data_IF_449910103924
#
_entry.id   IF_449910103924
#
_cell.length_a   1.000
_cell.length_b   1.000
_cell.length_c   1.000
_cell.angle_alpha   90.00
_cell.angle_beta   90.00
_cell.angle_gamma   90.00
#
_symmetry.space_group_name_H-M   'P 1'
#
loop_
_entity.id
_entity.type
_entity.pdbx_description
1 polymer ?
#
# COMPACT_ATOMS: atom_id res chain seq x y z
N UNK A 1 -68.36 47.11 -36.99
CA UNK A 1 -68.64 46.93 -35.31
C UNK A 1 -68.34 46.02 -34.57
N UNK A 2 -68.38 44.60 -34.74
CA UNK A 2 -68.69 43.85 -34.16
C UNK A 2 -67.63 43.12 -34.01
N UNK A 3 -66.46 43.38 -34.54
CA UNK A 3 -65.27 42.45 -34.35
C UNK A 3 -64.37 42.66 -33.06
N UNK A 4 -64.45 44.14 -32.63
CA UNK A 4 -63.35 45.36 -31.27
C UNK A 4 -64.78 44.50 -29.78
N UNK A 5 -65.35 43.84 -30.03
CA UNK A 5 -66.03 43.71 -28.64
C UNK A 5 -65.56 42.23 -28.66
N UNK A 6 -65.32 41.35 -29.07
CA UNK A 6 -64.87 40.00 -28.92
C UNK A 6 -63.38 40.13 -28.50
N UNK A 7 -62.65 40.83 -29.26
CA UNK A 7 -61.36 40.93 -28.77
C UNK A 7 -61.32 41.37 -27.05
N UNK A 8 -62.02 42.20 -26.87
CA UNK A 8 -61.93 42.63 -25.34
C UNK A 8 -62.32 41.93 -24.13
N UNK A 9 -63.58 41.26 -24.68
CA UNK A 9 -63.82 39.83 -23.68
C UNK A 9 -62.72 39.09 -23.61
N UNK A 10 -61.75 38.42 -24.78
CA UNK A 10 -60.99 37.80 -24.69
C UNK A 10 -59.87 38.06 -24.10
N UNK A 11 -59.41 39.58 -24.22
CA UNK A 11 -58.29 39.72 -23.75
C UNK A 11 -58.87 39.86 -22.16
N UNK A 12 -59.90 39.95 -21.47
CA UNK A 12 -60.36 40.44 -20.52
C UNK A 12 -60.23 38.91 -19.75
N UNK A 13 -60.89 37.86 -20.31
CA UNK A 13 -60.38 36.47 -19.92
C UNK A 13 -59.13 36.22 -19.44
N UNK A 14 -58.52 36.57 -20.56
CA UNK A 14 -56.76 35.93 -20.62
C UNK A 14 -56.12 36.98 -19.26
N UNK A 15 -56.45 37.71 -19.08
CA UNK A 15 -55.98 38.67 -17.90
C UNK A 15 -56.45 37.84 -16.59
N UNK A 16 -57.74 37.50 -16.37
CA UNK A 16 -58.23 36.91 -15.51
C UNK A 16 -57.61 36.28 -15.37
N UNK A 17 -57.59 34.90 -16.51
CA UNK A 17 -56.87 33.62 -16.30
C UNK A 17 -55.65 33.53 -15.54
N UNK A 18 -55.03 34.87 -15.96
CA UNK A 18 -53.17 35.12 -15.69
C UNK A 18 -53.47 35.63 -14.39
N UNK A 19 -54.05 36.60 -13.62
CA UNK A 19 -54.73 36.51 -12.70
C UNK A 19 -55.41 35.55 -11.88
N UNK A 20 -55.61 34.48 -12.20
CA UNK A 20 -56.09 33.45 -10.99
C UNK A 20 -55.26 32.40 -11.13
N UNK A 21 -54.41 32.06 -11.94
CA UNK A 21 -52.87 31.26 -12.11
C UNK A 21 -51.83 32.25 -10.82
N UNK A 22 -51.76 33.09 -10.89
CA UNK A 22 -50.94 34.10 -10.05
C UNK A 22 -51.40 33.91 -8.53
N UNK A 23 -52.38 33.77 -8.38
CA UNK A 23 -53.02 33.89 -6.99
C UNK A 23 -53.34 32.38 -6.64
N UNK A 24 -52.93 31.32 -7.74
CA UNK A 24 -52.87 30.05 -6.56
C UNK A 24 -51.06 29.38 -6.80
N UNK A 25 -50.84 30.85 -6.37
CA UNK A 25 -49.27 30.21 -6.26
C UNK A 25 -49.09 30.34 -4.37
N UNK A 26 -49.93 29.09 -4.18
CA UNK A 26 -50.25 29.26 -2.82
C UNK A 26 -48.45 28.26 -2.26
N UNK A 27 -47.32 28.86 -1.55
CA UNK A 27 -46.59 28.58 -1.23
C UNK A 27 -46.97 27.90 0.08
N UNK A 28 -47.03 26.47 0.49
CA UNK A 28 -47.37 25.79 1.19
C UNK A 28 -46.29 25.12 1.75
N UNK A 29 -45.42 25.56 3.20
CA UNK A 29 -44.42 24.84 3.42
C UNK A 29 -45.08 23.36 4.20
N UNK A 30 -43.94 22.27 4.51
CA UNK A 30 -44.88 20.83 5.68
C UNK A 30 -44.09 21.73 6.88
N UNK A 31 -45.11 21.26 8.06
CA UNK A 31 -44.66 21.78 9.25
C UNK A 31 -43.54 21.41 10.08
N UNK A 32 -43.19 19.77 9.59
CA UNK A 32 -41.68 19.50 9.32
C UNK A 32 -41.21 19.04 8.42
N UNK A 33 -39.57 18.71 8.42
CA UNK A 33 -38.62 18.34 7.50
C UNK A 33 -38.90 16.99 6.84
N UNK A 34 -39.04 16.68 5.81
CA UNK A 34 -38.73 15.55 5.22
C UNK A 34 -37.78 14.85 5.61
N UNK A 35 -37.86 13.35 6.41
CA UNK A 35 -36.85 12.50 6.83
C UNK A 35 -36.67 11.59 6.12
N UNK A 36 -35.04 11.35 4.96
CA UNK A 36 -34.79 10.66 4.10
C UNK A 36 -34.52 9.24 5.35
N UNK A 37 -33.22 8.86 4.53
CA UNK A 37 -32.49 7.74 4.60
C UNK A 37 -30.95 8.13 5.47
N UNK A 38 -30.59 7.48 5.94
CA UNK A 38 -28.69 7.46 6.19
C UNK A 38 -28.01 6.92 5.07
N UNK A 39 -27.22 8.00 4.53
CA UNK A 39 -26.46 6.98 3.72
C UNK A 39 -25.61 6.13 4.03
N UNK A 40 -25.56 5.11 3.52
CA UNK A 40 -24.05 4.10 3.83
C UNK A 40 -23.27 3.64 2.57
N UNK A 41 -22.05 3.51 2.89
CA UNK A 41 -21.38 3.06 1.70
C UNK A 41 -21.25 1.25 2.09
N UNK A 42 -20.76 0.70 0.90
CA UNK A 42 -20.58 -0.70 0.61
C UNK A 42 -19.56 -0.73 -0.34
N UNK A 43 -19.11 -1.95 -0.23
CA UNK A 43 -17.92 -2.31 -1.03
C UNK A 43 -18.09 -2.90 -2.53
N UNK A 44 -17.54 -3.05 -3.55
CA UNK A 44 -18.32 -3.14 -4.82
C UNK A 44 -18.74 -4.77 -4.94
N UNK A 45 -18.32 -5.52 -3.85
CA UNK A 45 -18.77 -6.90 -3.59
C UNK A 45 -20.13 -7.17 -3.67
N UNK A 46 -20.88 -8.25 -4.15
CA UNK A 46 -22.06 -8.94 -4.06
C UNK A 46 -22.13 -9.36 -2.53
N UNK A 47 -23.43 -8.53 -2.07
CA UNK A 47 -23.56 -8.76 -0.57
C UNK A 47 -22.36 -8.12 0.36
N UNK A 48 -21.65 -7.34 0.31
CA UNK A 48 -20.98 -6.61 0.78
C UNK A 48 -21.22 -5.83 1.90
N UNK A 49 -20.76 -6.08 3.22
CA UNK A 49 -21.26 -5.59 4.67
C UNK A 49 -21.64 -4.21 4.45
N UNK A 50 -22.25 -3.40 5.24
CA UNK A 50 -22.25 -2.13 5.83
C UNK A 50 -20.56 -1.43 6.48
N UNK A 51 -20.79 -0.20 5.66
CA UNK A 51 -19.47 0.55 6.18
C UNK A 51 -18.03 0.02 5.54
N UNK A 52 -17.92 -0.82 4.07
CA UNK A 52 -17.05 -1.32 3.85
C UNK A 52 -16.49 -0.47 2.44
N UNK A 53 -15.22 -0.57 1.75
CA UNK A 53 -14.85 -0.07 0.57
C UNK A 53 -14.09 -1.12 0.17
N UNK A 54 -14.01 -1.25 -1.11
CA UNK A 54 -12.56 -2.08 -1.67
C UNK A 54 -11.67 -1.06 -2.29
N UNK A 55 -10.86 -0.90 -1.56
CA UNK A 55 -9.31 -1.08 -1.64
C UNK A 55 -8.65 -1.81 -2.91
N UNK A 56 -7.66 -1.06 -3.95
CA UNK A 56 -7.03 -1.50 -4.61
C UNK A 56 -5.53 -0.65 -5.07
N UNK A 57 -4.20 -1.78 -4.76
CA UNK A 57 -3.11 -1.01 -5.60
C UNK A 57 -3.00 -1.16 -6.71
N UNK A 58 -3.26 -0.67 -7.74
CA UNK A 58 -2.85 -1.11 -9.05
C UNK A 58 -1.02 -0.55 -10.07
N UNK A 59 -0.69 -1.43 -10.50
CA UNK A 59 0.43 -1.25 -11.37
C UNK A 59 0.37 0.04 -12.05
N UNK A 60 1.29 0.89 -12.13
CA UNK A 60 1.66 2.35 -13.19
C UNK A 60 1.62 2.01 -14.30
N UNK A 61 2.64 1.31 -14.64
CA UNK A 61 2.60 0.32 -16.23
C UNK A 61 1.68 -0.28 -16.88
N UNK A 62 0.48 -0.85 -16.07
CA UNK A 62 -0.66 -1.81 -16.58
C UNK A 62 -1.87 -1.29 -15.38
N UNK A 63 -2.38 0.13 -15.39
CA UNK A 63 -3.33 0.92 -14.34
C UNK A 63 -4.65 -0.12 -14.42
N UNK A 64 -4.50 -1.13 -15.09
CA UNK A 64 -5.57 -2.20 -14.73
C UNK A 64 -5.55 -2.84 -14.18
N UNK A 65 -4.38 -3.40 -14.01
CA UNK A 65 -3.76 -4.74 -13.41
C UNK A 65 -3.26 -4.25 -11.63
N UNK A 66 -3.97 -4.94 -11.10
CA UNK A 66 -3.24 -5.03 -9.82
C UNK A 66 -1.79 -5.71 -9.71
N UNK A 67 -0.92 -4.91 -8.35
CA UNK A 67 0.26 -4.99 -8.23
C UNK A 67 0.59 -6.60 -7.75
N UNK A 68 -0.43 -7.35 -7.29
CA UNK A 68 -0.56 -8.65 -6.81
C UNK A 68 0.19 -8.90 -5.62
N UNK A 69 1.02 -9.61 -5.22
CA UNK A 69 2.10 -10.21 -4.23
C UNK A 69 3.19 -8.92 -3.96
N UNK A 70 3.78 -8.37 -5.00
CA UNK A 70 4.89 -7.63 -4.83
C UNK A 70 4.67 -6.27 -4.05
N UNK A 71 5.89 -5.73 -3.28
CA UNK A 71 5.65 -4.56 -2.43
C UNK A 71 5.03 -3.51 -3.26
N UNK A 72 4.42 -2.57 -2.86
CA UNK A 72 3.73 -1.30 -3.27
C UNK A 72 5.43 -0.26 -3.63
N UNK A 73 5.06 0.66 -5.03
CA UNK A 73 6.19 1.28 -4.79
C UNK A 73 5.66 2.55 -5.32
N UNK A 74 6.49 3.67 -5.42
CA UNK A 74 6.25 4.45 -5.90
C UNK A 74 6.17 4.91 -6.98
N UNK A 75 5.04 5.66 -7.36
CA UNK A 75 4.19 5.56 -8.30
C UNK A 75 3.51 4.89 -9.15
N UNK A 76 3.08 3.94 -8.31
CA UNK A 76 1.73 2.82 -8.70
C UNK A 76 0.15 3.47 -8.10
N UNK A 77 -0.91 3.10 -8.37
CA UNK A 77 -2.06 3.76 -8.23
C UNK A 77 -2.80 3.00 -7.14
N UNK A 78 -3.39 4.02 -6.22
CA UNK A 78 -4.04 4.10 -5.14
C UNK A 78 -5.71 4.05 -5.87
N UNK A 79 -6.77 3.01 -5.50
CA UNK A 79 -8.00 3.11 -5.66
C UNK A 79 -8.83 2.62 -5.10
N UNK A 80 -9.61 3.15 -4.13
CA UNK A 80 -10.72 3.45 -3.10
C UNK A 80 -12.43 3.57 -4.30
N UNK A 81 -12.98 1.99 -4.10
CA UNK A 81 -14.14 1.78 -4.62
C UNK A 81 -15.52 1.81 -3.82
N UNK A 82 -16.44 1.93 -3.86
CA UNK A 82 -17.63 1.95 -2.94
C UNK A 82 -18.82 2.11 -4.19
N UNK A 83 -20.26 2.05 -3.34
CA UNK A 83 -21.40 1.88 -3.93
C UNK A 83 -21.85 3.07 -2.58
N UNK A 84 -22.56 3.79 -3.05
CA UNK A 84 -23.96 4.61 -2.08
C UNK A 84 -24.86 3.57 -1.99
N UNK A 85 -25.66 3.35 -1.33
CA UNK A 85 -26.93 2.77 -0.55
C UNK A 85 -27.57 4.27 0.19
N UNK A 86 -28.42 4.36 -0.73
CA UNK A 86 -29.50 5.30 -0.14
C UNK A 86 -31.06 4.82 -0.94
N UNK A 87 -31.97 4.70 0.00
CA UNK A 87 -33.24 4.38 0.07
C UNK A 87 -33.98 5.56 -0.96
N UNK A 88 -34.26 6.86 -0.48
CA UNK A 88 -34.41 8.13 -1.31
C UNK A 88 -33.73 8.46 -2.81
N UNK A 89 -32.18 7.78 -2.81
CA UNK A 89 -31.89 7.71 -4.03
C UNK A 89 -30.98 9.27 -4.09
N UNK A 90 -30.91 9.84 -2.79
CA UNK A 90 -30.22 11.01 -3.02
C UNK A 90 -28.24 10.57 -3.77
N UNK A 91 -27.62 11.65 -4.25
CA UNK A 91 -26.53 11.66 -4.93
C UNK A 91 -25.65 11.77 -4.20
N UNK A 92 -24.00 10.94 -4.75
CA UNK A 92 -22.68 11.52 -4.64
C UNK A 92 -22.47 12.94 -5.42
N UNK A 93 -21.25 13.39 -4.64
CA UNK A 93 -20.62 14.44 -5.01
C UNK A 93 -19.26 14.44 -4.92
N UNK A 94 -18.59 14.60 -5.89
CA UNK A 94 -17.04 14.42 -6.00
C UNK A 94 -16.20 15.71 -5.19
N UNK A 95 -16.84 16.76 -5.04
CA UNK A 95 -16.29 17.67 -4.17
C UNK A 95 -16.22 17.28 -2.93
N UNK A 96 -17.80 16.65 -2.47
CA UNK A 96 -18.37 16.42 -0.87
C UNK A 96 -17.47 15.49 -0.92
N UNK A 97 -16.98 14.23 -1.31
CA UNK A 97 -15.79 13.14 -1.34
C UNK A 97 -14.61 13.83 -1.12
N UNK A 98 -14.14 14.65 -1.87
CA UNK A 98 -12.66 14.94 -1.60
C UNK A 98 -12.48 15.98 -0.36
N UNK A 99 -13.73 16.89 -0.15
CA UNK A 99 -13.69 17.39 1.34
C UNK A 99 -13.69 16.39 2.37
N UNK A 100 -13.93 15.07 2.30
CA UNK A 100 -14.13 14.79 3.32
C UNK A 100 -13.01 13.20 3.14
N UNK A 101 -12.10 13.17 2.62
CA UNK A 101 -11.36 12.31 2.05
C UNK A 101 -9.80 12.82 2.23
N UNK A 102 -9.36 12.24 3.71
CA UNK A 102 -8.27 12.26 4.47
C UNK A 102 -7.17 10.84 4.32
N UNK A 103 -5.89 10.88 4.00
CA UNK A 103 -4.97 10.25 3.96
C UNK A 103 -3.83 10.28 4.76
N UNK A 104 -3.29 8.63 5.46
CA UNK A 104 -2.40 9.64 6.36
C UNK A 104 -0.96 8.32 6.12
N UNK A 105 0.06 8.41 6.55
CA UNK A 105 1.27 7.18 6.38
C UNK A 105 1.97 7.43 7.77
N UNK A 106 2.27 6.20 7.82
CA UNK A 106 3.38 6.09 9.30
C UNK A 106 4.61 4.99 8.61
N UNK A 107 5.36 5.49 8.93
CA UNK A 107 6.61 4.84 8.30
C UNK A 107 6.88 3.40 9.26
N UNK A 108 6.73 3.16 10.50
CA UNK A 108 7.17 2.25 11.83
C UNK A 108 5.97 1.50 11.71
N UNK A 109 5.77 0.62 11.51
CA UNK A 109 4.19 -0.17 12.34
C UNK A 109 4.31 -0.56 13.55
N UNK A 110 5.37 -1.04 14.20
CA UNK A 110 5.64 -1.16 15.33
C UNK A 110 6.04 -0.01 16.80
N UNK A 111 6.35 1.10 16.21
CA UNK A 111 6.24 2.21 16.97
C UNK A 111 5.47 2.68 17.32
N UNK A 112 4.45 2.74 18.52
CA UNK A 112 3.45 3.01 19.18
C UNK A 112 3.99 4.58 19.19
N UNK A 113 4.55 5.51 19.19
CA UNK A 113 5.37 6.80 19.64
C UNK A 113 5.57 7.48 18.15
N UNK A 114 5.72 6.96 16.99
CA UNK A 114 5.49 7.57 15.85
C UNK A 114 3.78 7.84 15.53
N UNK A 115 3.60 9.44 15.48
CA UNK A 115 2.39 9.70 15.08
C UNK A 115 2.14 9.57 13.77
N UNK A 116 0.76 9.34 13.04
CA UNK A 116 0.28 9.85 11.83
C UNK A 116 0.44 10.75 11.20
N UNK A 117 1.10 10.78 9.77
CA UNK A 117 1.04 12.17 9.54
C UNK A 117 0.37 11.75 8.21
N UNK A 118 -0.57 12.89 8.27
CA UNK A 118 -1.27 13.39 6.66
C UNK A 118 -0.60 13.68 6.14
N UNK A 119 -0.91 12.96 4.74
CA UNK A 119 -0.59 13.51 3.21
C UNK A 119 -1.71 14.55 2.49
N UNK A 120 -0.87 15.71 2.74
CA UNK A 120 -1.69 16.78 2.00
C UNK A 120 -2.27 16.82 0.76
N UNK A 121 -3.69 16.94 0.49
CA UNK A 121 -4.28 16.96 -0.26
C UNK A 121 -3.35 17.48 -2.04
N UNK A 122 -2.27 17.86 -1.96
CA UNK A 122 -1.56 18.77 -2.90
C UNK A 122 -0.42 17.85 -3.35
N UNK A 123 -0.05 16.91 -2.57
CA UNK A 123 1.14 15.75 -2.40
C UNK A 123 0.29 14.75 -3.10
N UNK A 124 -0.95 14.39 -3.42
CA UNK A 124 -1.50 13.54 -4.00
C UNK A 124 -1.92 13.72 -5.09
N UNK A 125 -0.25 12.68 -6.23
CA UNK A 125 -0.68 13.39 -7.74
C UNK A 125 -1.81 12.78 -8.33
N UNK A 126 -2.35 13.34 -9.28
CA UNK A 126 -3.54 13.22 -10.14
C UNK A 126 -4.32 12.93 -9.11
N UNK A 127 -4.83 13.57 -7.95
CA UNK A 127 -5.78 12.72 -7.24
C UNK A 127 -7.47 13.05 -8.18
N UNK A 128 -8.34 11.86 -8.54
CA UNK A 128 -9.45 11.65 -8.89
C UNK A 128 -10.32 11.33 -7.79
N UNK A 129 -11.77 11.87 -8.42
CA UNK A 129 -12.81 11.19 -7.74
C UNK A 129 -14.06 10.83 -9.41
N UNK A 130 -14.28 9.87 -9.74
CA UNK A 130 -14.74 9.03 -10.43
C UNK A 130 -16.49 8.57 -10.34
N UNK A 131 -17.26 9.26 -10.41
CA UNK A 131 -18.67 9.03 -10.17
C UNK A 131 -19.68 8.19 -11.35
N UNK A 132 -19.94 7.36 -11.19
CA UNK A 132 -21.33 6.52 -12.28
C UNK A 132 -21.84 6.09 -10.99
N UNK A 133 -23.12 7.46 -11.92
CA UNK A 133 -24.68 7.14 -10.70
C UNK A 133 -25.71 7.00 -11.85
N UNK A 134 -25.48 5.36 -12.19
CA UNK A 134 -26.50 4.36 -12.78
C UNK A 134 -27.43 4.35 -11.64
N UNK A 135 -28.85 3.99 -12.08
CA UNK A 135 -29.85 4.34 -11.66
C UNK A 135 -30.85 3.71 -10.52
N UNK A 136 -29.17 2.85 -9.65
CA UNK A 136 -30.07 1.66 -8.77
C UNK A 136 -28.84 1.75 -7.48
N UNK A 137 -27.63 2.28 -8.48
CA UNK A 137 -26.53 2.37 -7.24
C UNK A 137 -25.17 3.75 -7.75
N UNK A 138 -25.15 4.54 -6.76
CA UNK A 138 -24.36 5.18 -7.03
C UNK A 138 -22.76 5.05 -6.74
N UNK A 139 -22.14 4.82 -7.75
CA UNK A 139 -20.79 4.06 -7.64
C UNK A 139 -19.81 5.73 -7.54
N UNK A 140 -18.82 5.34 -6.48
CA UNK A 140 -17.49 6.11 -6.58
C UNK A 140 -16.33 5.67 -6.60
N UNK A 141 -15.13 6.10 -7.44
CA UNK A 141 -13.90 5.26 -7.40
C UNK A 141 -12.97 7.08 -7.13
N UNK A 142 -12.19 6.78 -6.00
CA UNK A 142 -11.10 7.69 -5.48
C UNK A 142 -9.61 7.28 -6.34
N UNK A 143 -8.83 7.62 -7.02
CA UNK A 143 -7.28 6.98 -7.29
C UNK A 143 -6.60 8.26 -6.95
N UNK A 144 -5.60 8.18 -6.99
CA UNK A 144 -4.51 8.88 -7.14
C UNK A 144 -3.37 8.35 -7.36
N UNK A 145 -1.91 8.80 -7.91
CA UNK A 145 -0.87 7.99 -7.93
C UNK A 145 0.50 8.44 -6.31
N UNK A 146 0.78 7.20 -5.73
CA UNK A 146 1.47 7.14 -4.85
C UNK A 146 2.90 7.91 -4.82
N UNK A 147 3.32 9.12 -4.22
CA UNK A 147 4.16 9.92 -4.46
C UNK A 147 5.41 9.85 -3.75
N UNK A 148 6.22 10.31 -3.55
CA UNK A 148 7.67 10.11 -3.18
C UNK A 148 7.53 10.01 -1.78
N UNK A 149 6.07 11.04 -1.14
CA UNK A 149 5.71 11.14 0.58
C UNK A 149 5.78 9.87 0.80
N UNK A 150 4.99 8.61 0.37
CA UNK A 150 4.54 7.36 0.56
C UNK A 150 5.70 6.79 1.01
N UNK A 151 7.33 7.23 0.44
CA UNK A 151 8.41 6.05 0.57
C UNK A 151 8.77 5.94 1.68
N UNK A 152 8.78 4.65 2.21
CA UNK A 152 8.94 4.23 3.21
C UNK A 152 7.81 3.59 4.28
N UNK A 153 6.52 4.19 3.56
CA UNK A 153 5.42 3.93 4.90
C UNK A 153 5.17 2.33 4.85
N UNK A 154 5.60 1.63 5.83
CA UNK A 154 4.77 0.59 6.48
C UNK A 154 3.03 0.69 6.75
N UNK A 155 2.33 1.50 7.19
CA UNK A 155 0.95 1.73 7.03
C UNK A 155 0.44 3.01 6.34
N UNK A 156 -0.46 3.10 5.32
CA UNK A 156 -1.26 3.69 4.87
C UNK A 156 -2.38 3.41 5.80
N UNK A 157 -3.40 4.62 6.17
CA UNK A 157 -4.58 4.58 6.32
C UNK A 157 -5.55 5.85 5.93
N UNK A 158 -6.61 5.97 6.06
CA UNK A 158 -7.64 7.23 5.24
C UNK A 158 -8.86 6.81 5.88
N UNK A 159 -9.27 8.02 6.02
CA UNK A 159 -10.73 8.45 6.33
C UNK A 159 -11.74 9.55 5.55
N UNK A 160 -12.58 8.62 5.67
CA UNK A 160 -13.61 9.19 4.36
C UNK A 160 -15.27 9.37 5.20
N UNK A 161 -15.84 10.10 4.59
CA UNK A 161 -17.47 10.35 5.55
C UNK A 161 -18.35 9.90 4.26
N UNK A 162 -19.46 9.17 4.95
CA UNK A 162 -20.21 9.03 4.19
C UNK A 162 -21.82 10.03 4.32
N UNK A 163 -21.42 10.28 2.91
CA UNK A 163 -22.42 11.60 2.60
C UNK A 163 -23.01 11.70 1.55
N UNK A 164 -23.85 12.18 1.06
CA UNK A 164 -24.61 12.84 -0.50
C UNK A 164 -24.51 14.04 -0.79
N UNK A 165 -24.87 14.75 -1.98
CA UNK A 165 -24.94 15.91 -2.10
C UNK A 165 -26.24 16.83 -1.09
N UNK A 166 -27.37 16.06 -0.91
CA UNK A 166 -28.56 16.29 -0.68
C UNK A 166 -29.30 15.43 0.32
N UNK A 167 -30.16 15.93 1.09
CA UNK A 167 -30.75 14.80 1.73
C UNK A 167 -30.91 15.43 3.67
N UNK A 168 -31.80 14.03 4.08
CA UNK A 168 -31.74 14.72 5.86
C UNK A 168 -32.20 13.40 6.33
N UNK A 169 -31.16 12.97 6.79
CA UNK A 169 -29.92 13.18 7.20
C UNK A 169 -29.33 12.99 5.63
N UNK A 170 -28.02 13.75 5.77
CA UNK A 170 -27.13 13.56 4.33
C UNK A 170 -25.95 13.35 4.76
N UNK A 171 -25.31 12.66 5.94
CA UNK A 171 -24.43 12.25 6.34
C UNK A 171 -24.95 11.15 7.44
N UNK A 172 -23.75 10.29 7.50
CA UNK A 172 -23.82 9.46 8.43
C UNK A 172 -22.44 9.33 9.42
N UNK A 173 -21.93 7.79 9.18
CA UNK A 173 -20.29 7.76 9.89
C UNK A 173 -19.12 7.82 9.15
N UNK A 174 -18.34 8.05 9.58
CA UNK A 174 -17.10 8.56 9.46
C UNK A 174 -16.31 7.13 9.10
N UNK A 175 -15.55 6.79 8.02
CA UNK A 175 -15.02 5.47 8.01
C UNK A 175 -13.43 5.47 8.32
N UNK A 176 -12.73 5.13 9.07
CA UNK A 176 -11.79 4.94 9.37
C UNK A 176 -10.89 3.71 9.16
N UNK A 177 -9.35 3.96 8.20
CA UNK A 177 -9.05 2.64 7.84
C UNK A 177 -7.61 3.19 8.19
N UNK A 178 -6.88 1.67 8.71
CA UNK A 178 -5.39 2.44 9.87
C UNK A 178 -4.54 1.11 9.04
N UNK A 179 -4.98 0.41 8.23
CA UNK A 179 -3.82 -0.82 7.77
C UNK A 179 -4.81 -0.93 6.37
N UNK A 180 -4.18 -0.49 5.03
CA UNK A 180 -4.72 -0.47 4.10
C UNK A 180 -4.84 -2.31 3.64
N UNK A 181 -3.84 -2.74 4.02
CA UNK A 181 -3.53 -4.29 4.05
C UNK A 181 -3.86 -5.41 4.70
N UNK A 182 -4.68 -4.41 5.71
CA UNK A 182 -6.04 -5.58 6.68
C UNK A 182 -7.43 -5.67 5.89
N UNK A 183 -7.84 -7.35 6.22
CA UNK A 183 -8.95 -7.52 5.69
C UNK A 183 -9.89 -7.11 7.13
N UNK A 184 -9.69 -6.89 7.81
CA UNK A 184 -10.93 -6.13 8.48
C UNK A 184 -11.46 -4.98 8.45
N UNK A 185 -12.75 -4.53 8.95
CA UNK A 185 -13.26 -4.14 8.63
C UNK A 185 -13.45 -2.30 8.67
N UNK A 186 -14.13 -1.29 8.13
CA UNK A 186 -13.33 -0.03 8.83
C UNK A 186 -13.95 0.17 10.26
N UNK A 187 -13.37 0.87 10.88
CA UNK A 187 -14.46 1.36 11.99
C UNK A 187 -14.87 2.42 11.61
N UNK A 188 -16.34 2.36 11.95
CA UNK A 188 -17.26 3.62 11.23
C UNK A 188 -17.94 4.26 12.83
N UNK A 189 -17.35 5.25 12.90
CA UNK A 189 -17.38 6.47 13.84
C UNK A 189 -18.56 7.45 13.53
N UNK A 190 -19.52 7.43 14.90
CA UNK A 190 -20.33 9.01 14.64
C UNK A 190 -19.35 10.14 14.12
N UNK A 191 -20.30 10.80 13.74
CA UNK A 191 -19.39 12.40 13.93
C UNK A 191 -19.81 13.26 14.95
N UNK A 192 -18.85 13.79 15.79
CA UNK A 192 -18.52 14.49 16.49
C UNK A 192 -19.17 15.82 16.87
N UNK A 193 -20.00 15.92 15.33
CA UNK A 193 -20.91 17.32 15.56
C UNK A 193 -21.90 16.80 14.26
N UNK A 194 -23.53 16.28 15.13
CA UNK A 194 -24.17 16.05 13.83
C UNK A 194 -24.86 16.88 13.06
N UNK A 195 -25.00 18.51 13.51
CA UNK A 195 -25.17 18.90 12.59
C UNK A 195 -23.87 19.84 11.37
N UNK A 196 -22.65 19.48 11.85
CA UNK A 196 -21.40 19.59 10.83
C UNK A 196 -20.77 18.37 10.92
N UNK A 197 -20.98 17.52 10.43
CA UNK A 197 -20.51 16.02 10.76
C UNK A 197 -18.93 15.83 9.60
N UNK A 198 -18.43 17.32 8.65
CA UNK A 198 -17.28 17.10 7.99
C UNK A 198 -16.55 16.69 9.14
N UNK A 199 -16.20 17.36 10.24
CA UNK A 199 -15.30 17.32 11.41
C UNK A 199 -14.83 15.86 11.29
N UNK A 200 -13.52 15.38 11.08
CA UNK A 200 -13.34 14.35 11.00
C UNK A 200 -12.64 14.16 13.08
N UNK A 201 -12.97 12.34 13.01
CA UNK A 201 -12.25 12.24 14.36
C UNK A 201 -10.96 12.21 14.68
N UNK A 202 -10.32 12.81 15.53
CA UNK A 202 -8.88 13.07 15.70
C UNK A 202 -7.88 12.63 15.36
N UNK A 203 -7.95 10.96 15.34
CA UNK A 203 -7.22 10.14 14.91
C UNK A 203 -7.38 8.78 14.31
N UNK A 204 -6.66 8.59 13.51
CA UNK A 204 -6.71 6.98 12.89
C UNK A 204 -6.39 6.38 14.06
N UNK A 205 -7.49 5.64 14.71
CA UNK A 205 -7.12 4.52 15.64
C UNK A 205 -6.15 3.77 15.62
N UNK A 206 -5.72 3.50 16.98
CA UNK A 206 -4.09 2.50 16.83
C UNK A 206 -4.78 0.89 16.54
N UNK A 207 -6.23 0.52 16.72
CA UNK A 207 -6.38 -0.99 16.17
C UNK A 207 -5.76 -1.28 14.04
N UNK A 208 -6.15 -2.13 14.30
CA UNK A 208 -5.87 -3.00 12.84
C UNK A 208 -7.17 -3.22 12.01
N UNK A 209 -7.43 -1.80 11.77
CA UNK A 209 -9.20 -1.83 10.96
C UNK A 209 -8.81 -1.47 9.62
N UNK A 210 -9.32 -2.73 8.20
CA UNK A 210 -9.05 -2.26 6.83
C UNK A 210 -10.07 -1.49 5.76
N UNK A 211 -9.75 -1.56 5.16
CA UNK A 211 -11.46 -1.20 4.92
C UNK A 211 -12.64 -2.16 4.14
N UNK A 212 -12.20 -3.51 4.07
CA UNK A 212 -13.32 -4.40 4.50
C UNK A 212 -12.99 -5.24 3.24
N UNK A 213 -12.62 -4.54 2.08
CA UNK A 213 -12.43 -5.74 0.72
C UNK A 213 -10.47 -5.03 0.27
N UNK A 214 -10.03 -5.54 0.67
CA UNK A 214 -8.43 -5.63 0.49
C UNK A 214 -7.65 -6.32 -0.57
N UNK A 215 -8.16 -7.44 -1.45
CA UNK A 215 -7.32 -8.44 -2.10
C UNK A 215 -6.04 -8.49 -2.82
N UNK A 216 -4.90 -8.62 -2.99
CA UNK A 216 -4.47 -8.66 -3.47
C UNK A 216 -3.57 -6.99 -3.52
N UNK A 217 -3.08 -6.38 -2.86
CA UNK A 217 -2.42 -5.23 -2.88
C UNK A 217 -1.06 -4.90 -2.54
N UNK A 218 -0.32 -5.98 -2.58
CA UNK A 218 0.82 -6.19 -2.01
C UNK A 218 1.29 -6.38 -0.85
N UNK A 219 2.12 -5.28 -0.33
CA UNK A 219 2.68 -5.39 0.79
C UNK A 219 3.45 -3.50 1.26
N UNK A 220 3.55 -3.27 2.23
CA UNK A 220 4.62 -2.31 3.12
C UNK A 220 5.54 -3.07 3.17
N UNK A 221 6.54 -2.31 3.17
CA UNK A 221 6.96 -0.61 3.03
C UNK A 221 6.56 -0.22 1.53
N UNK A 222 6.41 1.15 1.77
CA UNK A 222 6.27 1.50 0.04
C UNK A 222 7.96 1.76 -0.69
N UNK A 223 8.33 1.17 -1.39
CA UNK A 223 9.24 1.01 -1.88
C UNK A 223 9.64 2.30 -2.82
N UNK A 224 10.83 3.07 -3.30
CA UNK A 224 10.81 3.86 -4.11
C UNK A 224 12.59 3.53 -4.90
N UNK A 225 12.70 4.69 -5.60
CA UNK A 225 13.99 4.82 -5.73
C UNK A 225 15.14 5.03 -4.97
N UNK A 226 15.07 5.36 -3.59
CA UNK A 226 15.89 5.64 -2.58
C UNK A 226 16.06 4.03 -1.71
N UNK A 227 15.31 2.76 -1.76
CA UNK A 227 14.93 1.85 -1.34
C UNK A 227 16.25 1.19 -1.75
N UNK A 228 16.82 0.48 -0.87
CA UNK A 228 18.56 -0.05 -1.04
C UNK A 228 18.55 -1.07 -0.35
N UNK A 229 19.27 -2.38 -0.90
CA UNK A 229 19.32 -3.61 0.00
C UNK A 229 21.14 -3.96 0.05
N UNK A 230 21.56 -4.21 1.08
CA UNK A 230 23.32 -4.44 0.95
C UNK A 230 23.15 -5.54 1.48
N UNK A 231 24.70 -6.36 1.70
CA UNK A 231 24.85 -7.27 2.32
C UNK A 231 26.34 -6.99 3.49
N UNK A 232 25.68 -7.36 4.71
CA UNK A 232 26.55 -7.16 5.78
C UNK A 232 27.20 -8.74 6.26
N UNK A 233 27.91 -8.51 6.94
CA UNK A 233 29.15 -9.52 8.18
C UNK A 233 28.49 -9.11 9.42
N UNK A 234 28.00 -10.41 9.67
CA UNK A 234 27.78 -10.79 11.31
C UNK A 234 28.91 -10.73 12.09
N UNK A 235 29.22 -9.97 13.41
CA UNK A 235 30.69 -9.92 13.74
C UNK A 235 29.75 -9.72 15.08
N UNK A 236 30.03 -11.16 15.38
CA UNK A 236 29.66 -11.56 17.12
C UNK A 236 28.36 -11.90 16.77
N UNK A 237 27.23 -10.80 17.37
CA UNK A 237 26.05 -11.14 17.68
C UNK A 237 25.35 -10.12 16.76
N UNK A 238 26.19 -8.94 16.14
CA UNK A 238 25.17 -7.77 15.56
C UNK A 238 25.80 -7.66 14.13
N UNK A 239 25.00 -7.35 13.18
CA UNK A 239 25.08 -7.03 11.82
C UNK A 239 25.81 -5.84 11.97
N UNK A 240 27.24 -5.83 11.13
CA UNK A 240 28.09 -4.86 10.90
C UNK A 240 27.87 -4.20 10.25
N UNK A 241 26.59 -2.94 9.95
CA UNK A 241 26.64 -2.22 8.70
C UNK A 241 27.70 -1.19 8.66
N UNK A 242 28.50 -1.16 9.83
CA UNK A 242 29.61 -0.14 9.69
C UNK A 242 31.03 0.01 8.88
N UNK A 243 31.10 -1.54 8.30
CA UNK A 243 32.31 -1.77 7.61
C UNK A 243 32.51 -1.78 6.58
N UNK A 244 31.77 -2.93 5.86
CA UNK A 244 31.91 -3.38 4.38
C UNK A 244 30.67 -3.67 3.61
N UNK A 245 30.03 -3.24 3.11
CA UNK A 245 28.82 -3.61 2.37
C UNK A 245 29.50 -4.45 1.01
N UNK A 246 29.18 -5.85 0.92
CA UNK A 246 29.89 -7.14 0.52
C UNK A 246 28.54 -6.91 -1.17
N UNK A 247 27.67 -6.14 -1.45
CA UNK A 247 27.43 -6.17 -2.53
C UNK A 247 27.43 -4.94 -3.23
N UNK A 248 28.90 -4.19 -2.67
CA UNK A 248 29.31 -2.99 -3.24
C UNK A 248 30.92 -2.72 -3.93
N UNK A 249 31.10 -3.16 -2.52
CA UNK A 249 32.72 -3.02 -2.21
C UNK A 249 33.53 -4.63 -2.88
N UNK A 250 34.36 -4.64 -3.52
CA UNK A 250 35.00 -5.52 -3.66
C UNK A 250 36.03 -5.88 -2.93
N UNK A 251 35.25 -6.80 -2.24
CA UNK A 251 35.91 -7.83 -0.37
C UNK A 251 35.45 -9.46 -0.59
N UNK A 252 36.54 -10.42 -0.80
CA UNK A 252 36.12 -11.05 -1.03
C UNK A 252 35.55 -11.80 0.19
N UNK A 253 34.36 -12.14 -0.09
CA UNK A 253 33.73 -13.38 1.48
C UNK A 253 34.57 -14.57 2.13
N UNK A 254 35.16 -14.63 3.00
CA UNK A 254 36.26 -15.79 3.53
C UNK A 254 34.89 -17.00 3.79
N UNK A 255 35.62 -18.12 4.24
CA UNK A 255 34.95 -19.49 4.86
C UNK A 255 34.30 -19.26 6.22
N UNK A 256 33.46 -19.21 6.87
CA UNK A 256 32.50 -19.49 8.33
C UNK A 256 31.97 -17.92 7.93
N UNK A 257 32.30 -17.35 7.47
CA UNK A 257 31.43 -15.44 7.48
C UNK A 257 30.25 -15.92 7.33
N UNK A 258 29.40 -15.23 7.95
CA UNK A 258 28.36 -14.72 8.30
C UNK A 258 27.57 -13.96 7.95
N UNK A 259 27.02 -13.84 6.77
CA UNK A 259 25.95 -12.26 6.37
C UNK A 259 24.54 -12.08 6.50
N UNK A 260 24.04 -10.98 7.08
CA UNK A 260 22.14 -10.48 6.61
C UNK A 260 21.95 -9.51 5.44
N UNK A 261 21.00 -9.68 5.13
CA UNK A 261 20.53 -8.50 4.09
C UNK A 261 20.21 -7.42 5.13
N UNK A 262 20.16 -6.21 4.72
CA UNK A 262 19.90 -5.03 5.42
C UNK A 262 19.33 -4.29 4.38
N UNK A 263 18.30 -3.92 4.01
CA UNK A 263 16.93 -3.14 3.88
C UNK A 263 17.05 -1.73 4.72
N UNK A 264 16.99 -0.82 3.61
CA UNK A 264 16.90 0.93 4.56
C UNK A 264 16.42 1.63 2.98
N UNK A 265 15.54 3.08 3.68
CA UNK A 265 15.60 3.66 2.92
C UNK A 265 16.52 4.71 2.59
N UNK A 266 17.17 5.26 1.74
CA UNK A 266 18.60 6.13 1.65
C UNK A 266 17.57 7.37 1.89
N UNK A 267 18.44 8.29 2.35
CA UNK A 267 17.99 9.69 2.46
C UNK A 267 19.43 10.64 1.90
N UNK A 268 20.71 10.16 2.10
CA UNK A 268 21.80 10.92 1.36
C UNK A 268 22.28 9.89 0.19
N UNK A 269 22.03 10.18 -1.06
CA UNK A 269 22.01 9.81 -2.30
C UNK A 269 23.60 9.07 -2.32
N UNK A 270 24.54 8.31 -1.56
CA UNK A 270 25.29 7.81 -1.44
C UNK A 270 26.04 6.12 -1.50
N UNK A 271 24.89 5.51 -1.73
CA UNK A 271 24.68 4.30 -2.08
C UNK A 271 25.45 2.89 -0.61
N UNK A 272 24.92 4.11 0.37
CA UNK A 272 25.78 3.52 1.79
C UNK A 272 24.50 3.30 3.02
N UNK A 273 24.53 2.66 3.59
CA UNK A 273 23.69 2.65 5.26
C UNK A 273 23.95 3.76 6.20
N UNK A 274 23.99 4.79 6.29
CA UNK A 274 24.44 5.84 7.16
C UNK A 274 23.38 5.68 8.79
N UNK A 275 23.91 6.47 9.38
CA UNK A 275 23.58 5.72 10.93
C UNK A 275 22.12 6.73 11.29
N UNK A 276 21.57 7.55 10.57
CA UNK A 276 20.58 8.05 10.54
C UNK A 276 19.69 7.84 9.99
N UNK A 277 19.51 6.61 8.84
CA UNK A 277 19.03 6.13 8.00
C UNK A 277 17.85 5.01 8.67
N UNK A 278 16.77 4.68 8.20
CA UNK A 278 15.66 4.05 8.69
C UNK A 278 15.70 2.48 7.98
N UNK A 279 15.85 1.78 8.59
CA UNK A 279 16.06 0.57 8.17
C UNK A 279 14.93 -0.23 8.47
N UNK A 280 15.00 -0.89 6.99
CA UNK A 280 13.41 -1.68 6.90
C UNK A 280 13.21 -3.07 6.37
N UNK A 281 14.58 -4.34 7.24
CA UNK A 281 14.84 -4.95 6.87
C UNK A 281 13.63 -6.18 7.26
N UNK A 282 12.79 -5.82 8.53
CA UNK A 282 11.93 -6.55 9.08
C UNK A 282 10.57 -6.99 7.98
N UNK A 283 10.87 -6.28 7.03
CA UNK A 283 9.01 -5.78 6.29
C UNK A 283 9.72 -6.75 5.15
N UNK A 284 10.62 -7.33 4.83
CA UNK A 284 11.20 -7.86 3.59
C UNK A 284 11.24 -9.38 4.40
N UNK A 285 11.30 -10.64 3.07
CA UNK A 285 11.71 -11.70 3.12
C UNK A 285 13.06 -11.61 1.94
N UNK A 286 13.75 -12.87 2.40
CA UNK A 286 15.10 -12.59 1.31
C UNK A 286 15.49 -14.02 0.52
N UNK A 287 15.86 -13.72 -0.79
CA UNK A 287 15.88 -15.43 -1.50
C UNK A 287 17.60 -15.00 -1.69
N UNK A 288 18.61 -16.17 -1.13
CA UNK A 288 19.59 -16.16 -1.11
C UNK A 288 20.46 -16.95 -2.09
N UNK A 289 21.19 -16.57 -3.07
CA UNK A 289 21.79 -16.93 -4.25
C UNK A 289 23.35 -17.19 -4.55
N UNK A 290 23.66 -18.06 -4.93
CA UNK A 290 25.64 -17.25 -5.84
C UNK A 290 25.52 -17.70 -7.39
N UNK A 291 26.19 -16.55 -7.67
CA UNK A 291 26.19 -16.35 -9.54
C UNK A 291 27.37 -16.06 -9.38
N UNK A 292 27.66 -16.33 -11.10
CA UNK A 292 28.63 -15.74 -11.76
C UNK A 292 29.79 -17.32 -11.87
N UNK A 293 30.49 -16.99 -12.62
CA UNK A 293 31.31 -18.11 -13.14
C UNK A 293 31.99 -18.29 -12.49
N UNK A 294 32.43 -19.74 -12.01
CA UNK A 294 33.60 -20.19 -10.97
C UNK A 294 35.18 -19.87 -11.24
N UNK A 295 35.46 -18.71 -10.66
CA UNK A 295 36.70 -18.07 -11.13
C UNK A 295 38.03 -18.43 -10.28
N UNK A 296 38.96 -19.46 -10.69
CA UNK A 296 39.52 -20.85 -9.99
C UNK A 296 40.93 -20.13 -9.62
N UNK A 297 41.04 -18.75 -11.04
CA UNK A 297 42.32 -18.04 -10.78
C UNK A 297 42.69 -17.11 -9.76
N UNK A 298 42.02 -16.65 -8.94
CA UNK A 298 42.05 -16.14 -7.95
C UNK A 298 42.03 -16.62 -6.61
N UNK A 299 41.55 -18.04 -6.20
CA UNK A 299 41.92 -18.94 -5.17
C UNK A 299 42.87 -19.32 -5.12
N UNK A 300 43.86 -19.13 -4.60
CA UNK A 300 45.30 -19.21 -3.72
C UNK A 300 45.61 -20.47 -3.60
N UNK A 301 44.76 -21.52 -2.97
CA UNK A 301 45.20 -22.68 -2.38
C UNK A 301 43.81 -23.96 -2.70
N UNK A 302 43.19 -23.69 -3.79
CA UNK A 302 42.69 -25.06 -4.57
C UNK A 302 43.27 -26.41 -4.96
N UNK A 303 43.25 -27.71 -4.76
CA UNK A 303 43.69 -28.63 -5.71
C UNK A 303 43.08 -28.20 -6.89
N UNK A 304 43.59 -27.87 -8.30
CA UNK A 304 42.89 -27.29 -9.61
C UNK A 304 42.10 -29.32 -9.83
N UNK A 305 42.75 -30.36 -9.62
CA UNK A 305 42.18 -31.45 -9.82
C UNK A 305 41.06 -31.53 -9.24
N UNK A 306 39.72 -31.43 -8.71
CA UNK A 306 39.13 -31.73 -8.68
C UNK A 306 37.98 -30.97 -9.02
N UNK A 307 38.11 -30.05 -9.97
CA UNK A 307 37.38 -28.49 -10.72
C UNK A 307 36.54 -29.04 -11.67
N UNK A 308 35.13 -29.40 -11.78
CA UNK A 308 34.51 -29.28 -12.63
C UNK A 308 32.89 -28.69 -12.12
N UNK A 309 32.90 -27.29 -12.72
CA UNK A 309 31.66 -27.05 -12.13
C UNK A 309 30.72 -27.55 -13.36
N UNK A 310 29.49 -27.93 -13.51
CA UNK A 310 28.98 -28.51 -14.30
C UNK A 310 27.87 -27.41 -14.22
N UNK A 311 27.70 -26.69 -15.65
CA UNK A 311 26.71 -25.86 -16.10
C UNK A 311 25.47 -26.48 -15.85
N UNK A 312 24.49 -26.19 -15.92
CA UNK A 312 23.20 -26.99 -16.18
C UNK A 312 23.22 -27.42 -18.14
N UNK A 313 21.60 -27.66 -18.38
CA UNK A 313 21.85 -27.47 -19.75
C UNK A 313 21.01 -25.79 -20.31
N UNK A 314 21.06 -25.04 -19.97
CA UNK A 314 20.57 -24.11 -19.91
C UNK A 314 21.39 -22.82 -19.37
N UNK A 315 22.72 -22.87 -19.11
CA UNK A 315 23.21 -21.70 -18.62
C UNK A 315 23.25 -21.04 -17.54
N UNK A 316 22.37 -21.50 -16.97
CA UNK A 316 21.61 -21.13 -15.31
C UNK A 316 22.27 -21.36 -14.43
N UNK A 317 22.75 -20.44 -13.45
CA UNK A 317 22.72 -20.26 -12.00
C UNK A 317 21.75 -20.47 -10.86
N UNK A 318 22.18 -21.94 -10.62
CA UNK A 318 21.03 -22.65 -9.44
C UNK A 318 20.49 -21.67 -8.54
N UNK A 319 19.79 -21.47 -7.95
CA UNK A 319 19.32 -20.68 -6.52
C UNK A 319 19.74 -21.63 -5.93
N UNK A 320 20.82 -21.41 -4.43
CA UNK A 320 21.05 -21.62 -3.50
C UNK A 320 19.83 -21.85 -2.19
N UNK A 321 19.14 -23.43 -2.54
CA UNK A 321 17.60 -23.28 -2.17
C UNK A 321 17.60 -24.12 -0.40
N UNK A 322 19.52 -24.89 -0.71
CA UNK A 322 19.36 -25.56 0.59
C UNK A 322 20.25 -24.61 1.84
N UNK A 323 20.20 -24.74 3.03
CA UNK A 323 20.66 -24.02 4.12
C UNK A 323 20.36 -22.68 4.22
N UNK A 324 19.25 -22.21 3.81
CA UNK A 324 18.97 -20.53 4.46
C UNK A 324 18.79 -21.27 5.82
N UNK A 325 19.55 -21.97 6.70
CA UNK A 325 19.45 -21.78 7.99
C UNK A 325 18.89 -20.45 8.42
N UNK A 326 17.73 -20.45 9.14
CA UNK A 326 17.44 -19.08 10.39
C UNK A 326 18.19 -19.78 11.28
N UNK A 327 19.09 -19.19 11.84
CA UNK A 327 20.69 -19.70 12.17
C UNK A 327 20.15 -19.90 13.38
N UNK A 328 19.65 -20.92 14.42
CA UNK A 328 19.73 -21.43 15.22
C UNK A 328 20.80 -21.24 16.26
N UNK A 329 19.75 -19.86 17.04
CA UNK A 329 20.71 -18.89 18.10
C UNK A 329 20.19 -17.78 18.18
N UNK A 330 20.29 -16.60 19.64
CA UNK A 330 19.40 -15.63 19.56
C UNK A 330 19.28 -14.24 18.31
N UNK A 331 20.30 -14.59 17.50
CA UNK A 331 20.26 -14.05 16.37
C UNK A 331 19.00 -14.13 15.10
N UNK A 332 18.38 -15.13 15.62
CA UNK A 332 16.96 -15.55 15.07
C UNK A 332 16.00 -15.08 15.69
N UNK A 333 15.99 -14.25 16.40
CA UNK A 333 15.04 -13.03 16.35
C UNK A 333 15.15 -11.78 16.20
N UNK A 334 15.85 -11.58 15.59
CA UNK A 334 16.31 -10.50 14.40
C UNK A 334 15.61 -11.09 12.96
N UNK A 335 14.84 -9.33 12.66
CA UNK A 335 14.22 -9.68 10.83
C UNK A 335 15.42 -10.05 9.75
N UNK A 336 16.48 -10.11 10.06
CA UNK A 336 17.01 -10.22 9.18
C UNK A 336 17.50 -11.41 8.83
N UNK A 337 17.09 -12.13 7.42
CA UNK A 337 17.41 -13.66 6.98
C UNK A 337 19.04 -13.20 7.10
N UNK A 338 19.65 -14.62 7.29
CA UNK A 338 21.08 -14.38 7.31
C UNK A 338 21.76 -16.12 6.54
N UNK A 339 22.50 -15.39 5.74
CA UNK A 339 23.65 -16.50 5.10
C UNK A 339 24.41 -17.10 6.11
N UNK A 340 24.99 -18.52 6.12
CA UNK A 340 26.16 -18.74 6.44
C UNK A 340 26.89 -19.40 5.42
N UNK A 341 28.59 -18.91 5.05
CA UNK A 341 29.15 -19.35 4.05
C UNK A 341 29.86 -20.97 4.63
N UNK A 342 29.46 -22.18 4.40
CA UNK A 342 30.95 -23.28 4.99
C UNK A 342 29.84 -24.07 5.59
N UNK A 343 30.45 -24.48 6.75
CA UNK A 343 29.89 -25.20 7.79
C UNK A 343 29.12 -24.46 9.27
N UNK A 344 28.15 -25.26 9.67
CA UNK A 344 27.03 -24.39 10.72
C UNK A 344 27.84 -24.56 12.06
N UNK A 345 29.43 -25.84 11.71
CA UNK A 345 30.48 -26.13 13.30
C UNK A 345 31.94 -26.34 12.57
N UNK A 346 32.36 -24.85 12.20
CA UNK A 346 33.46 -24.52 11.90
C UNK A 346 34.51 -25.77 12.03
N UNK A 347 34.46 -26.01 13.40
CA UNK A 347 35.48 -26.07 14.66
C UNK A 347 35.53 -27.77 14.15
N UNK A 348 34.46 -28.30 13.80
CA UNK A 348 34.46 -29.83 13.81
C UNK A 348 34.39 -30.22 12.00
N UNK A 349 33.66 -29.50 11.38
CA UNK A 349 33.72 -29.91 9.98
C UNK A 349 34.77 -29.27 9.41
N UNK A 350 36.03 -30.01 8.53
CA UNK A 350 36.59 -29.34 7.54
C UNK A 350 35.94 -29.64 6.25
N UNK A 351 35.64 -28.80 5.64
CA UNK A 351 35.17 -29.02 3.99
C UNK A 351 33.29 -28.99 4.02
N UNK A 352 32.96 -28.51 2.52
CA UNK A 352 31.63 -27.40 1.97
C UNK A 352 30.67 -28.89 2.28
N UNK A 353 30.38 -29.30 3.48
CA UNK A 353 28.97 -30.17 3.67
C UNK A 353 27.74 -29.91 3.25
N UNK A 354 27.78 -28.43 4.08
CA UNK A 354 26.61 -27.44 3.39
C UNK A 354 26.16 -27.58 2.18
N UNK A 355 26.95 -27.87 0.81
CA UNK A 355 27.03 -27.02 -0.28
C UNK A 355 27.02 -28.57 -1.46
N UNK A 356 28.50 -29.60 -0.72
CA UNK A 356 28.83 -30.77 -1.19
C UNK A 356 27.87 -31.65 -1.54
N UNK A 357 27.23 -31.21 -3.03
CA UNK A 357 26.66 -31.58 -4.41
C UNK A 357 27.34 -31.87 -5.50
N UNK A 358 26.66 -32.51 -5.98
CA UNK A 358 27.40 -33.07 -7.42
C UNK A 358 27.77 -31.49 -8.10
N UNK A 359 27.05 -30.78 -7.81
CA UNK A 359 26.89 -29.10 -8.54
C UNK A 359 27.79 -28.31 -8.18
N UNK A 360 28.40 -28.26 -6.70
CA UNK A 360 29.33 -27.20 -6.33
C UNK A 360 30.56 -28.51 -5.55
N UNK A 361 31.41 -28.65 -6.15
CA UNK A 361 32.42 -29.94 -5.51
C UNK A 361 33.17 -29.06 -4.70
N UNK A 362 33.59 -27.82 -4.89
CA UNK A 362 34.80 -26.95 -3.99
C UNK A 362 33.58 -25.99 -3.08
N UNK A 363 32.20 -26.16 -2.85
CA UNK A 363 31.61 -24.97 -1.92
C UNK A 363 31.21 -24.09 -2.93
N UNK A 364 30.33 -23.19 -1.94
CA UNK A 364 30.18 -21.94 -2.48
C UNK A 364 31.58 -20.75 -2.94
N UNK A 365 32.84 -21.50 -2.58
CA UNK A 365 34.37 -20.67 -2.93
C UNK A 365 34.39 -20.11 -4.68
N UNK A 366 34.59 -18.83 -4.89
CA UNK A 366 34.90 -18.59 -6.58
C UNK A 366 33.66 -18.34 -6.92
N UNK A 367 32.23 -18.60 -6.23
CA UNK A 367 31.29 -17.48 -6.57
C UNK A 367 30.81 -16.28 -5.79
N UNK A 368 30.05 -15.06 -6.42
CA UNK A 368 29.39 -14.12 -6.00
C UNK A 368 28.41 -14.57 -5.28
N UNK A 369 28.21 -13.79 -4.14
CA UNK A 369 26.72 -13.78 -3.11
C UNK A 369 25.60 -13.02 -3.42
N UNK A 370 24.28 -13.13 -3.52
CA UNK A 370 23.41 -12.07 -4.51
C UNK A 370 22.41 -12.50 -3.27
N UNK A 371 21.31 -11.64 -2.64
CA UNK A 371 20.11 -11.23 -2.22
C UNK A 371 19.38 -10.72 -3.13
N UNK A 372 18.38 -11.29 -3.00
CA UNK A 372 16.66 -10.46 -3.72
C UNK A 372 16.01 -10.47 -2.96
N UNK A 373 15.09 -9.56 -2.44
CA UNK A 373 14.05 -9.04 -1.52
C UNK A 373 12.43 -10.15 -1.98
N UNK A 374 11.64 -10.57 -1.02
CA UNK A 374 10.14 -10.75 -1.81
C UNK A 374 9.41 -9.70 -1.08
#
# INVERSE_FOLDING_TARGET
>A
MKNLTVKKVALGLFLAGYAASSAFAITASTKNFIQGNLPVFKSNEQGAAEHTMTFKIMDQDKPTDQIGSRPAKVKDIIRIEFNLEDADKDKLSADRIKETFKIFIKKNKNDSTEAWKEVDHADLTDLKVELNNDTDKDKAVISFVISDKFAGAEHIGYQLLERTEFGAPYANKWLLVTDVWSQANPNAKDPSDEKNPTTPPKDPDTGDYGPGDSTNNGSGPIESTKTRIGIFKITGAAVDVNSIDYSREDKIPEYGDKFAAVVWMEDIENDKLDANEVTKTGSYTFTWSLTGDYDYKTLNNLDKDKLSAKKDQNDKYEALTQNVSNGTGDLDKGTNNVIILGSTAPDVTKHNEVYDTSYYPAGAQGYKLTVTTN
#
